data_IF_794004129580
#
_entry.id   IF_794004129580
#
_cell.length_a   1.000
_cell.length_b   1.000
_cell.length_c   1.000
_cell.angle_alpha   90.00
_cell.angle_beta   90.00
_cell.angle_gamma   90.00
#
_symmetry.space_group_name_H-M   'P 1'
#
loop_
_entity.id
_entity.type
_entity.pdbx_description
1 polymer ?
#
# COMPACT_ATOMS: atom_id res chain seq x y z
N UNK A 1 -2.18 7.31 10.66
CA UNK A 1 -3.27 8.20 11.25
C UNK A 1 -3.91 7.17 12.14
N UNK A 2 -4.24 5.88 11.56
CA UNK A 2 -4.70 5.32 13.20
C UNK A 2 -3.92 4.30 13.57
N UNK A 3 -3.08 3.78 12.85
CA UNK A 3 -1.96 2.58 13.27
C UNK A 3 -0.61 3.26 13.67
N UNK A 4 -0.74 4.41 13.27
CA UNK A 4 0.62 5.54 13.92
C UNK A 4 -0.09 6.06 15.31
N UNK A 5 -0.88 6.29 15.19
CA UNK A 5 -1.31 6.59 16.84
C UNK A 5 -1.17 5.74 17.71
N UNK A 6 -1.63 4.86 17.51
CA UNK A 6 -1.85 3.19 18.69
C UNK A 6 -0.77 3.39 18.54
N UNK A 7 0.56 3.28 17.54
CA UNK A 7 1.79 2.80 18.05
C UNK A 7 2.72 4.05 19.10
N UNK A 8 2.43 5.21 18.46
CA UNK A 8 2.95 6.23 20.05
C UNK A 8 2.34 5.73 20.82
N UNK A 9 1.04 5.58 20.95
CA UNK A 9 0.06 5.44 22.59
C UNK A 9 0.65 3.75 22.90
N UNK A 10 1.47 3.27 22.29
CA UNK A 10 1.87 1.93 23.02
C UNK A 10 0.60 0.97 22.74
N UNK A 11 -0.32 1.08 22.03
CA UNK A 11 -1.24 -0.01 21.82
C UNK A 11 -0.80 -0.98 20.87
N UNK A 12 -0.21 -1.74 20.76
CA UNK A 12 0.32 -3.16 19.94
C UNK A 12 -0.87 -3.56 19.47
N UNK A 13 -2.02 -4.00 19.68
CA UNK A 13 -2.97 -4.64 19.20
C UNK A 13 -3.48 -3.72 17.91
N UNK A 14 -3.73 -2.82 18.05
CA UNK A 14 -4.49 -1.64 17.53
C UNK A 14 -3.58 -1.11 16.47
N UNK A 15 -2.19 -0.60 16.85
CA UNK A 15 -1.35 -0.62 15.72
C UNK A 15 -0.84 -1.49 14.40
N UNK A 16 -0.73 -2.88 15.20
CA UNK A 16 -0.77 -4.03 14.92
C UNK A 16 -2.06 -4.34 13.70
N UNK A 17 -3.66 -4.37 14.30
CA UNK A 17 -4.70 -4.72 13.52
C UNK A 17 -4.91 -3.28 12.38
N UNK A 18 -4.80 -2.26 12.41
CA UNK A 18 -4.71 -0.90 11.58
C UNK A 18 -3.81 -1.30 10.77
N UNK A 19 -2.32 -1.27 10.68
CA UNK A 19 -1.61 -1.58 9.67
C UNK A 19 -1.71 -2.97 9.13
N UNK A 20 -2.26 -4.23 9.72
CA UNK A 20 -2.96 -5.13 8.71
C UNK A 20 -4.04 -4.99 7.60
N UNK A 21 -4.58 -3.85 8.02
CA UNK A 21 -6.12 -3.86 6.82
C UNK A 21 -5.48 -2.96 6.21
N UNK A 22 -4.63 -1.93 6.44
CA UNK A 22 -3.72 -0.91 5.71
C UNK A 22 -3.16 -2.04 4.59
N UNK A 23 -2.72 -2.94 4.25
CA UNK A 23 -2.08 -3.68 3.81
C UNK A 23 -3.03 -4.48 2.61
N UNK A 24 -3.93 -4.72 3.37
CA UNK A 24 -5.06 -5.53 2.99
C UNK A 24 -5.78 -4.42 1.79
N UNK A 25 -6.11 -3.53 2.04
CA UNK A 25 -6.63 -2.77 1.20
C UNK A 25 -5.96 -2.29 0.20
N UNK A 26 -4.35 -1.87 0.03
CA UNK A 26 -3.31 -2.23 -0.99
C UNK A 26 -3.39 -3.00 -1.53
N UNK A 27 -3.58 -4.41 -1.33
CA UNK A 27 -3.65 -5.32 -2.43
C UNK A 27 -4.55 -5.47 -2.84
N UNK A 28 -6.13 -5.48 -2.35
CA UNK A 28 -7.01 -5.08 -2.80
C UNK A 28 -7.28 -4.24 -3.93
N UNK A 29 -6.68 -3.30 -3.95
CA UNK A 29 -6.94 -1.88 -4.69
C UNK A 29 -5.77 -2.40 -6.20
N UNK A 30 -4.80 -2.91 -5.72
CA UNK A 30 -4.15 -3.76 -6.75
C UNK A 30 -4.76 -4.96 -7.73
N UNK A 31 -5.71 -5.74 -7.04
CA UNK A 31 -6.53 -7.08 -7.27
C UNK A 31 -7.46 -6.11 -8.29
N UNK A 32 -8.05 -5.24 -8.07
CA UNK A 32 -9.23 -4.15 -8.62
C UNK A 32 -8.56 -3.95 -10.04
N UNK A 33 -7.45 -3.13 -9.55
CA UNK A 33 -6.61 -2.67 -11.12
C UNK A 33 -6.10 -3.62 -11.88
N UNK A 34 -6.14 -4.42 -11.67
CA UNK A 34 -5.53 -5.82 -12.69
C UNK A 34 -6.99 -6.24 -13.12
N UNK A 35 -8.20 -6.02 -12.29
CA UNK A 35 -9.46 -6.74 -13.20
C UNK A 35 -9.36 -5.67 -14.06
N UNK A 36 -9.49 -4.33 -13.99
CA UNK A 36 -9.83 -3.24 -14.89
C UNK A 36 -9.17 -3.39 -16.01
N UNK A 37 -7.93 -3.32 -15.65
CA UNK A 37 -6.92 -3.82 -17.12
C UNK A 37 -7.42 -4.90 -18.11
N UNK A 38 -7.88 -5.99 -17.37
CA UNK A 38 -8.26 -6.96 -18.13
C UNK A 38 -9.26 -7.06 -18.40
N UNK A 39 -10.56 -6.41 -18.06
CA UNK A 39 -11.91 -6.14 -18.95
C UNK A 39 -12.05 -5.17 -19.84
N UNK A 40 -10.75 -4.07 -19.87
CA UNK A 40 -10.88 -3.01 -20.57
C UNK A 40 -10.84 -3.30 -22.36
N UNK A 41 -11.73 -2.78 -22.90
CA UNK A 41 -11.99 -2.76 -24.52
C UNK A 41 -10.84 -1.99 -25.11
N UNK A 42 -9.75 -1.78 -24.87
CA UNK A 42 -8.45 -0.71 -25.42
C UNK A 42 -7.09 -1.23 -24.52
N UNK A 43 -6.25 -1.14 -25.56
CA UNK A 43 -5.01 -1.31 -24.96
C UNK A 43 -4.26 -0.16 -24.83
N UNK A 44 -2.71 -0.63 -24.92
CA UNK A 44 -2.15 0.71 -24.35
C UNK A 44 -1.73 1.05 -26.17
N UNK A 45 -1.61 0.39 -26.61
CA UNK A 45 -1.46 0.61 -28.45
C UNK A 45 -2.48 1.37 -29.09
N UNK A 46 -3.52 1.41 -28.25
CA UNK A 46 -5.01 1.87 -29.01
C UNK A 46 -5.02 3.74 -28.68
N UNK A 47 -4.41 4.30 -29.52
CA UNK A 47 -4.43 5.68 -29.70
C UNK A 47 -3.48 6.61 -28.32
N UNK A 48 -4.11 7.76 -28.25
CA UNK A 48 -3.30 8.77 -27.37
C UNK A 48 -4.11 8.39 -26.27
N UNK A 49 -5.14 7.95 -26.18
CA UNK A 49 -6.17 7.34 -24.65
C UNK A 49 -5.81 6.57 -24.26
N UNK A 50 -5.69 5.23 -24.80
CA UNK A 50 -4.78 4.08 -24.37
C UNK A 50 -3.80 3.97 -24.24
N UNK A 51 -2.72 4.74 -24.82
CA UNK A 51 -1.30 5.12 -24.06
C UNK A 51 -1.19 6.25 -23.01
N UNK A 52 -2.07 7.03 -22.79
CA UNK A 52 -1.81 7.97 -21.65
C UNK A 52 -2.61 7.47 -20.13
N UNK A 53 -3.70 6.58 -20.68
CA UNK A 53 -3.96 5.97 -19.81
C UNK A 53 -3.56 4.82 -18.92
N UNK A 54 -2.88 4.39 -20.06
CA UNK A 54 -1.94 2.77 -19.22
C UNK A 54 -1.09 3.49 -18.61
N UNK A 55 -0.21 4.66 -18.94
CA UNK A 55 1.17 4.77 -18.78
C UNK A 55 0.74 5.59 -17.46
N UNK A 56 -0.21 6.82 -17.40
CA UNK A 56 -0.01 7.18 -15.94
C UNK A 56 -0.86 6.65 -14.69
N UNK A 57 -2.17 5.63 -15.26
CA UNK A 57 -2.42 4.46 -14.23
C UNK A 57 -1.20 3.29 -13.45
N UNK A 58 -0.64 2.97 -14.47
CA UNK A 58 0.71 1.97 -14.66
C UNK A 58 1.82 2.76 -13.84
N UNK A 59 1.96 3.68 -13.79
CA UNK A 59 3.14 3.91 -12.77
C UNK A 59 2.52 4.40 -11.54
N UNK A 60 1.37 5.21 -11.58
CA UNK A 60 0.41 4.74 -10.17
C UNK A 60 0.49 3.23 -9.42
N UNK A 61 -0.35 2.37 -10.08
CA UNK A 61 0.25 1.26 -9.98
C UNK A 61 1.26 0.51 -9.64
N UNK A 62 2.38 0.78 -9.90
CA UNK A 62 3.77 0.66 -9.76
C UNK A 62 3.96 1.27 -8.15
N UNK A 63 3.77 2.36 -7.98
CA UNK A 63 3.91 3.34 -6.86
C UNK A 63 3.32 2.49 -5.83
N UNK A 64 1.88 2.08 -5.96
CA UNK A 64 0.98 1.43 -4.86
C UNK A 64 1.33 0.02 -4.32
N UNK A 65 2.36 -0.80 -5.99
CA UNK A 65 3.08 -1.89 -5.25
C UNK A 65 4.25 -1.76 -4.53
N UNK A 66 5.02 -1.11 -4.78
CA UNK A 66 5.96 -0.27 -3.54
C UNK A 66 5.86 -0.46 -2.62
N UNK A 67 4.25 0.49 -1.89
CA UNK A 67 3.94 0.92 -0.89
C UNK A 67 3.69 0.26 -0.02
N UNK A 68 2.83 -1.24 -1.06
CA UNK A 68 2.23 -1.60 0.05
C UNK A 68 3.64 -2.85 0.17
N UNK A 69 4.23 -3.31 -0.60
CA UNK A 69 5.54 -3.68 -0.11
C UNK A 69 6.40 -3.25 1.21
N UNK A 70 6.41 -2.26 1.24
CA UNK A 70 6.73 -1.51 2.22
C UNK A 70 6.29 -1.29 3.23
N UNK A 71 5.01 -0.22 3.17
CA UNK A 71 4.12 -1.92 4.89
C UNK A 71 3.95 -2.77 5.03
N UNK A 72 3.73 -3.92 4.41
CA UNK A 72 4.58 -5.26 4.94
C UNK A 72 5.38 -5.46 5.47
N UNK A 73 6.61 -4.67 5.12
CA UNK A 73 8.05 -4.75 5.95
C UNK A 73 7.63 -4.65 7.23
N UNK A 74 6.99 -3.14 7.48
CA UNK A 74 6.72 -2.59 8.45
C UNK A 74 6.15 -3.38 9.27
N UNK A 75 4.64 -3.93 8.60
CA UNK A 75 4.16 -4.95 9.77
C UNK A 75 4.60 -6.74 10.20
N UNK A 76 5.41 -6.76 9.63
CA UNK A 76 6.40 -7.59 9.77
C UNK A 76 7.67 -7.05 11.10
N UNK A 77 7.65 -6.26 10.73
CA UNK A 77 8.99 -5.47 11.62
C UNK A 77 8.00 -5.17 12.79
N UNK A 78 6.84 -4.78 13.05
CA UNK A 78 5.83 -4.51 14.02
C UNK A 78 5.89 -5.78 14.42
N UNK A 79 5.41 -6.71 14.20
CA UNK A 79 4.93 -7.76 14.89
C UNK A 79 6.52 -8.91 15.55
N UNK A 80 7.39 -8.43 15.31
CA UNK A 80 8.48 -8.86 15.78
C UNK A 80 9.21 -7.95 17.23
N UNK A 81 8.18 -6.90 17.41
CA UNK A 81 8.75 -5.64 18.66
C UNK A 81 10.21 -4.91 17.65
N UNK A 82 10.34 -4.50 16.81
CA UNK A 82 11.48 -3.90 16.21
C UNK A 82 11.02 -2.16 16.34
N UNK A 83 10.13 -1.85 16.43
CA UNK A 83 9.65 -0.28 16.29
C UNK A 83 8.98 -0.32 18.11
N UNK A 84 9.37 0.73 18.65
CA UNK A 84 9.27 1.84 19.84
C UNK A 84 8.09 2.91 19.76
N UNK A 85 7.61 3.60 20.71
CA UNK A 85 6.75 4.96 20.34
C UNK A 85 7.24 5.91 20.32
N UNK A 86 9.25 5.58 20.45
CA UNK A 86 9.69 7.15 20.29
C UNK A 86 10.69 6.81 18.55
N UNK A 87 11.38 5.97 18.34
CA UNK A 87 11.90 5.63 17.60
C UNK A 87 11.15 4.27 16.35
N UNK A 88 10.81 5.16 15.36
CA UNK A 88 9.50 4.38 14.49
C UNK A 88 9.61 5.37 12.87
N UNK A 89 11.45 5.89 12.32
CA UNK A 89 10.97 6.85 11.54
C UNK A 89 11.01 6.38 10.03
N UNK A 90 11.11 4.04 10.13
CA UNK A 90 10.89 3.62 9.02
C UNK A 90 9.11 3.27 8.88
N UNK A 91 8.28 2.98 10.09
CA UNK A 91 6.61 3.51 9.78
C UNK A 91 6.63 4.91 9.14
N UNK A 92 7.42 5.63 9.85
CA UNK A 92 7.00 7.05 9.30
C UNK A 92 6.85 7.29 7.75
N UNK A 93 8.06 6.64 7.16
CA UNK A 93 8.20 7.02 5.81
C UNK A 93 7.76 6.16 4.88
N UNK A 94 6.75 5.14 5.51
CA UNK A 94 5.85 4.64 4.95
C UNK A 94 4.23 4.30 4.73
#
# INVERSE_FOLDING_TARGET
>A
TWAHHSLMENNYNQALQGLFFTVMLGIYFTALQAFEYFESSFTIADSVYGSTFFMATGFHGLHVIIGTTFLSVCLLRHWMNHFSSIHHFGFEAA
#
